data_IF_381550080153
#
_entry.id   IF_381550080153
#
_cell.length_a   1.000
_cell.length_b   1.000
_cell.length_c   1.000
_cell.angle_alpha   90.00
_cell.angle_beta   90.00
_cell.angle_gamma   90.00
#
_symmetry.space_group_name_H-M   'P 1'
#
loop_
_entity.id
_entity.type
_entity.pdbx_description
1 polymer ?
#
# COMPACT_ATOMS: atom_id res chain seq x y z
N UNK A 1 8.75 20.10 -10.01
CA UNK A 1 7.91 19.03 -9.30
C UNK A 1 8.69 18.59 -8.06
N UNK A 2 8.64 19.15 -6.67
CA UNK A 2 9.65 18.91 -5.85
C UNK A 2 9.86 17.29 -5.63
N UNK A 3 10.86 17.05 -6.05
CA UNK A 3 11.45 15.53 -5.77
C UNK A 3 11.25 15.21 -4.09
N UNK A 4 11.19 16.43 -3.24
CA UNK A 4 11.31 16.07 -1.96
C UNK A 4 10.13 16.23 -1.08
N UNK A 5 8.82 15.85 -1.82
CA UNK A 5 7.42 15.59 -1.22
C UNK A 5 7.51 14.10 -1.70
N UNK A 6 7.87 13.33 -2.89
CA UNK A 6 8.26 12.05 -3.36
C UNK A 6 8.92 10.88 -1.61
N UNK A 7 9.79 11.43 -1.87
CA UNK A 7 11.08 10.76 -0.80
C UNK A 7 10.38 10.58 0.48
N UNK A 8 9.64 11.52 1.01
CA UNK A 8 8.78 11.90 2.14
C UNK A 8 7.71 11.16 2.54
N UNK A 9 7.16 10.92 1.08
CA UNK A 9 5.92 10.08 1.50
C UNK A 9 6.06 8.78 1.53
N UNK A 10 7.38 8.17 0.41
CA UNK A 10 7.61 7.14 0.11
C UNK A 10 7.70 6.69 2.15
N UNK A 11 9.01 7.32 2.57
CA UNK A 11 9.74 7.35 3.82
C UNK A 11 8.63 6.91 4.82
N UNK A 12 7.81 8.19 4.68
CA UNK A 12 6.70 8.19 5.97
C UNK A 12 5.59 6.69 5.77
N UNK A 13 5.43 5.85 4.77
CA UNK A 13 4.56 4.91 4.23
C UNK A 13 4.96 3.91 4.83
N UNK A 14 6.88 3.50 4.31
CA UNK A 14 7.16 2.74 5.05
C UNK A 14 7.63 2.75 6.70
N UNK A 15 8.01 3.73 7.20
CA UNK A 15 7.84 4.31 8.67
C UNK A 15 6.45 3.39 9.08
N UNK A 16 5.44 3.83 9.12
CA UNK A 16 3.92 3.46 9.30
C UNK A 16 3.85 2.09 9.18
N UNK A 17 4.10 1.20 7.73
CA UNK A 17 3.83 -0.02 7.64
C UNK A 17 4.95 -0.76 8.35
N UNK A 18 5.89 -0.28 8.78
CA UNK A 18 6.61 -1.14 9.69
C UNK A 18 6.50 -0.80 11.35
N UNK A 19 6.08 0.36 11.83
CA UNK A 19 4.95 0.46 13.00
C UNK A 19 3.94 -0.11 13.05
N UNK A 20 3.56 -0.79 11.96
CA UNK A 20 2.04 -1.90 12.10
C UNK A 20 2.43 -3.13 12.16
N UNK A 21 3.49 -3.35 11.95
CA UNK A 21 3.44 -5.28 11.50
C UNK A 21 3.06 -6.20 12.35
N UNK A 22 3.45 -5.95 13.99
CA UNK A 22 2.79 -6.72 14.69
C UNK A 22 1.30 -6.75 14.99
N UNK A 23 0.95 -5.68 14.80
CA UNK A 23 -0.85 -5.13 15.15
C UNK A 23 -1.17 -5.85 14.12
N UNK A 24 -0.62 -5.67 12.62
CA UNK A 24 -1.37 -6.75 11.26
C UNK A 24 -0.87 -7.95 11.57
N UNK A 25 -0.16 -8.62 12.39
CA UNK A 25 0.37 -9.98 12.30
C UNK A 25 -0.55 -10.88 13.37
N UNK A 26 -1.49 -9.64 14.56
CA UNK A 26 -2.19 -9.81 15.47
C UNK A 26 -3.46 -10.24 15.20
N UNK A 27 -3.90 -9.74 14.01
CA UNK A 27 -5.34 -9.84 13.16
C UNK A 27 -5.29 -10.67 11.72
N UNK A 28 -4.33 -11.01 12.08
CA UNK A 28 -4.04 -12.71 11.12
C UNK A 28 -4.52 -11.84 9.43
N UNK A 29 -4.20 -10.49 9.37
CA UNK A 29 -3.27 -9.66 7.79
C UNK A 29 -1.90 -10.30 7.35
N UNK A 30 -1.97 -10.73 6.33
CA UNK A 30 -0.88 -11.06 5.58
C UNK A 30 -0.59 -9.94 5.36
N UNK A 31 1.14 -9.20 5.22
CA UNK A 31 1.69 -8.08 4.71
C UNK A 31 2.75 -8.53 3.77
N UNK A 32 2.44 -8.28 2.33
CA UNK A 32 3.17 -8.52 1.51
C UNK A 32 4.09 -7.28 0.91
N UNK A 33 5.38 -7.75 0.80
CA UNK A 33 6.23 -5.93 0.41
C UNK A 33 6.32 -6.32 -1.38
N UNK A 34 5.01 -5.72 -2.56
CA UNK A 34 5.26 -6.31 -3.87
C UNK A 34 6.55 -5.69 -4.75
N UNK A 35 6.75 -4.07 -4.16
CA UNK A 35 7.81 -3.35 -4.80
C UNK A 35 8.37 -2.43 -3.56
N UNK A 36 9.81 -2.24 -3.53
CA UNK A 36 10.41 -1.83 -2.86
C UNK A 36 11.89 -1.06 -3.55
N UNK A 37 11.84 0.00 -4.50
CA UNK A 37 12.51 0.17 -5.63
C UNK A 37 12.38 2.02 -5.51
N UNK A 38 13.38 2.51 -6.26
CA UNK A 38 13.43 4.06 -5.89
C UNK A 38 12.13 4.76 -6.11
N UNK A 39 11.78 4.58 -7.43
CA UNK A 39 10.49 5.05 -8.21
C UNK A 39 8.99 4.24 -7.48
N UNK A 40 9.16 3.16 -6.91
CA UNK A 40 8.01 3.16 -5.95
C UNK A 40 8.14 2.32 -4.84
N UNK A 41 7.04 2.47 -4.49
CA UNK A 41 6.93 1.32 -3.09
C UNK A 41 5.53 1.00 -3.00
N UNK A 42 5.44 -0.53 -2.89
CA UNK A 42 3.80 -1.44 -3.27
C UNK A 42 3.76 -2.04 -1.73
N UNK A 43 2.61 -2.03 -1.22
CA UNK A 43 2.34 -3.02 0.14
C UNK A 43 0.85 -3.82 -0.28
N UNK A 44 0.79 -5.16 -0.44
CA UNK A 44 -0.45 -6.11 -0.13
C UNK A 44 -0.45 -6.25 1.48
N UNK A 45 -1.99 -6.03 1.83
CA UNK A 45 -2.47 -6.71 2.99
C UNK A 45 -3.33 -7.06 2.88
N UNK A 46 -4.03 -8.46 3.41
CA UNK A 46 -4.43 -9.88 2.89
C UNK A 46 -4.85 -10.59 3.95
N UNK A 47 -6.42 -10.82 4.19
CA UNK A 47 -6.81 -11.43 4.33
C UNK A 47 -8.20 -12.60 3.82
N UNK A 48 -8.56 -13.88 4.34
CA UNK A 48 -9.39 -14.82 3.76
C UNK A 48 -10.81 -13.91 3.51
N UNK A 49 -10.88 -12.53 3.44
CA UNK A 49 -12.30 -11.97 3.08
C UNK A 49 -11.66 -10.70 2.48
N UNK A 50 -10.71 -9.97 2.52
CA UNK A 50 -10.54 -8.83 2.16
C UNK A 50 -8.62 -8.60 1.94
N UNK A 51 -8.80 -7.97 0.31
CA UNK A 51 -7.29 -7.66 0.19
C UNK A 51 -7.12 -5.98 -0.04
N UNK A 52 -6.09 -5.55 0.18
CA UNK A 52 -5.76 -4.22 0.25
C UNK A 52 -4.39 -3.84 -0.49
N UNK A 53 -4.67 -2.61 -1.15
CA UNK A 53 -2.91 -2.36 -1.48
C UNK A 53 -2.82 -1.00 -1.52
N UNK A 54 -1.52 -0.66 -0.53
CA UNK A 54 -1.12 0.76 -0.64
C UNK A 54 0.14 0.51 -1.48
N UNK A 55 -0.03 1.89 -2.92
CA UNK A 55 0.90 2.04 -3.99
C UNK A 55 1.47 3.13 -3.37
N UNK A 56 2.30 3.56 -3.83
CA UNK A 56 3.49 4.81 -3.58
C UNK A 56 4.44 4.90 -4.80
N UNK A 57 4.01 5.76 -5.81
CA UNK A 57 4.87 5.49 -7.08
C UNK A 57 5.32 6.74 -7.57
N UNK A 58 5.92 7.11 -8.22
CA UNK A 58 6.68 8.77 -9.36
C UNK A 58 5.48 8.39 -10.31
N UNK A 59 4.27 9.70 -10.39
CA UNK A 59 3.24 9.63 -11.47
C UNK A 59 3.81 9.69 -12.59
N UNK A 60 3.75 8.61 -13.86
CA UNK A 60 4.44 8.44 -14.82
C UNK A 60 3.26 9.17 -16.14
N UNK A 61 1.84 8.87 -15.45
CA UNK A 61 0.94 9.61 -16.85
C UNK A 61 0.11 10.48 -16.28
N UNK A 62 -0.61 10.04 -14.94
CA UNK A 62 -1.36 10.79 -14.09
C UNK A 62 -1.44 11.33 -13.07
N UNK A 63 -1.73 12.56 -12.39
CA UNK A 63 -1.81 13.71 -11.34
C UNK A 63 -1.96 13.09 -9.79
N UNK A 64 -1.87 11.04 -10.13
CA UNK A 64 -2.24 11.04 -8.69
C UNK A 64 -0.83 11.48 -7.77
N UNK A 65 -1.37 12.09 -6.67
CA UNK A 65 -0.54 12.51 -5.60
C UNK A 65 0.39 11.62 -4.69
N UNK A 66 1.20 10.80 -5.92
CA UNK A 66 2.39 9.82 -5.33
C UNK A 66 1.83 8.49 -4.42
N UNK A 67 0.57 8.36 -3.90
CA UNK A 67 -0.01 7.30 -3.18
C UNK A 67 -1.48 7.40 -3.71
N UNK A 68 -1.80 5.76 -3.56
CA UNK A 68 -2.90 5.44 -4.04
C UNK A 68 -3.59 4.19 -2.87
N UNK A 69 -4.58 4.04 -2.55
CA UNK A 69 -4.97 3.04 -1.63
C UNK A 69 -6.19 2.32 -2.01
N UNK A 70 -5.69 1.09 -2.27
CA UNK A 70 -7.39 0.35 -2.96
C UNK A 70 -7.16 -1.09 -2.46
N UNK A 71 -8.87 -1.27 -2.16
CA UNK A 71 -9.35 -1.89 -1.19
C UNK A 71 -10.47 -2.59 -2.36
N UNK A 72 -10.33 -4.03 -1.82
CA UNK A 72 -10.91 -5.41 -2.88
C UNK A 72 -11.54 -5.91 -1.82
N UNK A 73 -13.02 -6.42 -1.31
CA UNK A 73 -13.60 -7.09 -0.82
C UNK A 73 -14.08 -8.28 -1.26
N UNK A 74 -14.52 -9.19 -0.73
CA UNK A 74 -15.13 -10.64 -0.84
C UNK A 74 -16.23 -10.81 -0.39
N UNK A 75 -17.31 -10.60 -0.76
CA UNK A 75 -18.87 -10.53 -0.15
C UNK A 75 -19.90 -11.91 -1.34
N UNK A 76 -20.13 -12.66 -0.32
CA UNK A 76 -20.82 -13.65 -0.58
C UNK A 76 -20.61 -14.32 -2.13
N UNK A 77 -18.94 -14.26 -2.59
CA UNK A 77 -18.19 -15.05 -3.51
C UNK A 77 -18.50 -13.86 -4.41
N UNK A 78 -18.53 -12.49 -4.14
CA UNK A 78 -18.58 -11.87 -5.50
C UNK A 78 -17.25 -10.79 -4.67
N UNK A 79 -16.56 -10.24 -6.34
CA UNK A 79 -15.29 -9.13 -5.73
C UNK A 79 -16.25 -7.77 -5.72
N UNK A 80 -15.72 -6.99 -4.50
CA UNK A 80 -16.36 -5.76 -4.55
C UNK A 80 -15.11 -4.40 -4.16
N UNK A 81 -15.03 -4.00 -5.03
CA UNK A 81 -14.31 -2.59 -5.08
C UNK A 81 -14.63 -1.67 -4.58
#
# INVERSE_FOLDING_TARGET
>A
MQKDTYSGIRLSVIQLIDSKKENLKENNIKLTIIKDEKDGYVVELDNDKCMAEIVVEEPTYAPYRYISFEVVSLMDGKVKI
#
